data_IF_501855359509
#
_entry.id   IF_501855359509
#
_cell.length_a   1.000
_cell.length_b   1.000
_cell.length_c   1.000
_cell.angle_alpha   90.00
_cell.angle_beta   90.00
_cell.angle_gamma   90.00
#
_symmetry.space_group_name_H-M   'P 1'
#
loop_
_entity.id
_entity.type
_entity.pdbx_description
1 polymer ?
#
# COMPACT_ATOMS: atom_id res chain seq x y z
N UNK A 1 24.30 -16.72 39.34
CA UNK A 1 24.17 -14.49 39.66
C UNK A 1 25.18 -14.30 39.34
N UNK A 2 25.71 -13.73 37.87
CA UNK A 2 26.03 -13.23 37.40
C UNK A 2 24.95 -11.88 37.23
N UNK A 3 25.64 -10.41 36.99
CA UNK A 3 24.73 -9.53 36.29
C UNK A 3 24.90 -9.07 35.05
N UNK A 4 24.24 -8.71 34.20
CA UNK A 4 24.18 -8.16 32.77
C UNK A 4 24.51 -6.87 33.04
N UNK A 5 25.20 -6.09 32.46
CA UNK A 5 25.87 -4.75 32.21
C UNK A 5 24.63 -4.57 30.93
N UNK A 6 23.78 -3.64 30.74
CA UNK A 6 23.03 -2.55 30.19
C UNK A 6 24.18 -1.94 29.51
N UNK A 7 24.76 -1.97 28.45
CA UNK A 7 25.30 -0.50 28.07
C UNK A 7 24.33 0.23 27.11
N UNK A 8 24.31 1.43 27.76
CA UNK A 8 23.83 2.61 27.23
C UNK A 8 24.64 3.27 26.10
N UNK A 9 23.96 3.37 25.02
CA UNK A 9 24.54 4.31 23.96
C UNK A 9 24.01 5.78 23.81
N UNK A 10 24.89 6.20 24.33
CA UNK A 10 25.27 7.69 24.18
C UNK A 10 25.02 8.10 22.39
N UNK A 11 24.09 8.80 22.66
CA UNK A 11 23.45 10.09 21.58
C UNK A 11 24.55 11.32 21.52
N UNK A 12 25.43 11.36 21.32
CA UNK A 12 26.51 13.07 21.45
C UNK A 12 25.20 13.69 20.21
N UNK A 13 24.93 14.78 21.36
CA UNK A 13 24.30 16.04 20.64
C UNK A 13 25.54 16.53 20.02
N UNK A 14 25.77 17.21 19.06
CA UNK A 14 26.88 18.80 18.56
C UNK A 14 25.69 19.79 18.65
N UNK A 15 26.58 20.59 19.75
CA UNK A 15 25.73 22.01 19.89
C UNK A 15 26.82 22.97 18.60
N UNK A 16 26.08 23.62 18.14
CA UNK A 16 26.15 24.31 16.62
C UNK A 16 26.06 25.91 17.46
N UNK A 17 27.37 26.78 17.63
CA UNK A 17 27.57 28.16 18.71
C UNK A 17 27.44 28.98 17.27
N UNK A 18 26.27 29.63 17.46
CA UNK A 18 25.16 30.96 16.51
C UNK A 18 26.64 32.09 17.23
N UNK A 19 26.97 32.59 16.34
CA UNK A 19 27.42 34.15 16.40
C UNK A 19 26.29 35.41 16.49
N UNK A 20 26.44 36.26 17.28
CA UNK A 20 25.67 37.28 17.23
C UNK A 20 26.35 38.19 16.67
N UNK A 21 25.33 38.70 15.46
CA UNK A 21 25.68 39.94 14.97
C UNK A 21 24.44 41.09 15.31
N UNK A 22 24.72 42.34 15.44
CA UNK A 22 24.28 43.50 15.97
C UNK A 22 23.37 43.90 15.34
N UNK A 23 22.29 44.26 15.50
CA UNK A 23 20.84 45.33 15.26
C UNK A 23 21.55 46.84 14.43
N UNK A 24 20.96 46.91 13.47
CA UNK A 24 21.67 48.46 12.31
C UNK A 24 19.97 48.93 12.48
N UNK A 25 19.35 50.03 12.58
CA UNK A 25 17.78 50.54 13.11
C UNK A 25 17.76 50.56 11.34
N UNK A 26 16.74 50.49 10.54
CA UNK A 26 16.38 51.17 9.17
C UNK A 26 14.83 50.99 8.87
N UNK A 27 14.49 51.62 8.73
CA UNK A 27 12.40 52.53 8.53
C UNK A 27 11.86 50.88 7.65
N UNK A 28 10.61 51.35 8.27
CA UNK A 28 9.89 50.27 7.45
C UNK A 28 9.85 50.28 6.09
N UNK A 29 10.29 49.87 5.04
CA UNK A 29 10.30 49.03 3.92
C UNK A 29 8.60 48.14 3.60
N UNK A 30 7.96 48.20 2.81
CA UNK A 30 6.54 47.14 2.72
C UNK A 30 6.70 46.10 2.64
N UNK A 31 6.56 45.36 3.28
CA UNK A 31 5.97 43.54 3.33
C UNK A 31 6.03 43.27 1.68
N UNK A 32 7.18 43.08 1.53
CA UNK A 32 7.05 41.73 0.16
C UNK A 32 6.72 40.59 1.07
N UNK A 33 5.67 39.82 0.60
CA UNK A 33 5.20 38.82 1.32
C UNK A 33 6.90 37.92 0.79
N UNK A 34 7.06 37.54 2.09
CA UNK A 34 8.50 36.79 2.06
C UNK A 34 8.14 34.90 1.61
N UNK A 35 7.95 34.60 0.39
CA UNK A 35 7.49 33.09 0.05
C UNK A 35 9.40 32.55 0.04
N UNK A 36 10.11 32.63 1.49
CA UNK A 36 11.21 31.88 1.56
C UNK A 36 10.60 30.34 1.70
N UNK A 37 10.28 29.93 0.12
CA UNK A 37 10.03 28.31 -0.20
C UNK A 37 11.66 27.92 -0.32
N UNK A 38 12.09 27.46 1.01
CA UNK A 38 13.59 26.43 0.93
C UNK A 38 13.48 25.68 -0.37
N UNK A 39 14.06 26.05 -1.62
CA UNK A 39 14.40 25.62 -2.65
C UNK A 39 14.97 24.14 -2.51
N UNK A 40 13.42 23.05 -2.45
CA UNK A 40 13.63 21.66 -2.66
C UNK A 40 14.98 21.10 -3.19
N UNK A 41 15.36 20.68 -2.52
CA UNK A 41 17.14 20.14 -3.11
C UNK A 41 16.94 19.45 -4.44
N UNK A 42 15.44 19.26 -4.28
CA UNK A 42 15.06 18.00 -5.71
C UNK A 42 14.06 18.63 -6.49
N UNK A 43 14.20 18.86 -7.72
CA UNK A 43 12.75 19.10 -8.39
C UNK A 43 11.87 18.63 -8.73
N UNK A 44 10.62 19.13 -7.93
CA UNK A 44 9.56 18.77 -7.97
C UNK A 44 9.03 18.88 -9.40
N UNK A 45 8.55 17.48 -9.94
CA UNK A 45 8.57 18.19 -11.50
C UNK A 45 7.07 17.90 -11.07
N UNK A 46 6.37 18.96 -11.56
CA UNK A 46 4.64 19.07 -11.90
C UNK A 46 4.13 18.80 -13.17
N UNK A 47 3.50 17.74 -12.93
CA UNK A 47 2.74 16.97 -13.93
C UNK A 47 1.14 16.99 -13.71
N UNK A 48 0.24 17.82 -14.30
CA UNK A 48 -1.37 17.87 -14.23
C UNK A 48 -1.65 16.15 -13.69
N UNK A 49 -2.34 16.56 -12.97
CA UNK A 49 -3.41 15.24 -12.26
C UNK A 49 -2.30 14.29 -11.46
N UNK A 50 -1.09 14.07 -11.30
CA UNK A 50 -0.27 13.15 -10.88
C UNK A 50 -0.49 13.51 -9.08
N UNK A 51 -0.42 12.31 -8.84
CA UNK A 51 -0.02 12.22 -7.20
C UNK A 51 0.57 12.42 -7.00
N UNK A 52 1.40 13.31 -5.83
CA UNK A 52 2.90 13.17 -5.45
C UNK A 52 3.36 12.34 -4.73
N UNK A 53 4.45 11.88 -4.66
CA UNK A 53 5.34 10.67 -4.21
C UNK A 53 5.66 10.97 -2.95
N UNK A 54 5.54 11.88 -2.62
CA UNK A 54 6.28 12.59 -1.12
C UNK A 54 4.95 12.52 -0.06
N UNK A 55 5.18 13.28 1.12
CA UNK A 55 4.26 13.46 2.00
C UNK A 55 3.05 14.23 1.75
N UNK A 56 3.40 14.77 0.58
CA UNK A 56 1.99 15.40 -0.09
C UNK A 56 0.68 14.57 -0.24
N UNK A 57 1.17 13.70 -0.98
CA UNK A 57 0.77 12.46 -1.30
C UNK A 57 -0.40 11.59 -0.47
N UNK A 58 -0.20 11.81 0.97
CA UNK A 58 -0.92 11.13 2.03
C UNK A 58 -2.12 11.25 1.96
N UNK A 59 -3.04 10.93 2.02
CA UNK A 59 -4.23 10.55 2.17
C UNK A 59 -4.68 11.19 0.67
N UNK A 60 -4.09 11.49 -0.09
CA UNK A 60 -4.51 11.36 -1.85
C UNK A 60 -4.71 10.33 -2.35
N UNK A 61 -6.21 9.79 -2.04
CA UNK A 61 -6.89 9.15 -3.38
C UNK A 61 -7.08 9.13 -4.51
N UNK A 62 -8.13 9.36 -5.69
CA UNK A 62 -8.53 9.20 -6.53
C UNK A 62 -7.46 11.25 -6.83
N UNK A 63 -6.45 11.30 -7.76
CA UNK A 63 -5.84 12.56 -8.25
C UNK A 63 -7.10 13.59 -8.52
N UNK A 64 -7.03 14.55 -8.15
CA UNK A 64 -7.95 15.51 -8.06
C UNK A 64 -8.20 16.23 -9.74
N UNK A 65 -9.50 16.08 -10.05
CA UNK A 65 -9.94 16.58 -11.33
C UNK A 65 -9.92 18.12 -11.57
N UNK A 66 -10.21 18.89 -10.61
CA UNK A 66 -9.02 20.63 -10.39
C UNK A 66 -7.79 20.53 -10.35
N UNK A 67 -7.02 20.62 -10.92
CA UNK A 67 -5.55 20.54 -10.83
C UNK A 67 -5.34 22.51 -11.28
N UNK A 68 -4.28 22.78 -10.52
CA UNK A 68 -3.61 24.38 -10.96
C UNK A 68 -2.38 24.02 -11.66
N UNK A 69 -2.22 23.21 -11.68
CA UNK A 69 -0.48 22.67 -12.54
C UNK A 69 -0.96 22.94 -14.26
N UNK A 70 -0.78 24.02 -14.76
CA UNK A 70 -0.60 23.96 -16.14
C UNK A 70 0.08 23.42 -17.24
N UNK A 71 -0.88 22.96 -18.08
CA UNK A 71 -0.12 22.15 -19.08
C UNK A 71 1.00 23.44 -20.23
N UNK A 72 2.15 23.09 -19.91
CA UNK A 72 2.76 24.43 -21.43
C UNK A 72 3.23 23.67 -22.39
N UNK A 73 3.84 22.05 -22.33
CA UNK A 73 4.84 21.22 -23.11
C UNK A 73 4.29 20.02 -22.72
N UNK A 74 5.02 19.11 -23.40
CA UNK A 74 5.40 17.81 -23.23
C UNK A 74 6.65 17.97 -21.96
N UNK A 75 6.07 17.10 -21.08
CA UNK A 75 7.24 16.74 -19.83
C UNK A 75 7.49 15.39 -19.26
N UNK A 76 8.70 15.13 -19.33
CA UNK A 76 9.18 13.90 -18.89
C UNK A 76 9.72 13.86 -17.06
N UNK A 77 8.93 13.08 -16.71
CA UNK A 77 9.62 13.20 -15.24
C UNK A 77 10.29 11.71 -14.43
N UNK A 78 11.35 11.65 -14.14
CA UNK A 78 11.56 10.41 -13.24
C UNK A 78 11.48 10.52 -12.22
N UNK A 79 11.20 9.73 -10.98
CA UNK A 79 10.93 9.18 -9.57
C UNK A 79 11.53 7.91 -9.14
N UNK A 80 11.48 7.86 -8.09
CA UNK A 80 12.03 6.63 -7.13
C UNK A 80 11.34 6.89 -5.73
N UNK A 81 10.97 5.24 -5.35
CA UNK A 81 11.06 4.79 -4.01
C UNK A 81 11.90 3.66 -3.88
N UNK A 82 12.52 4.14 -2.51
CA UNK A 82 13.32 3.03 -1.96
C UNK A 82 12.83 2.96 -0.25
N UNK A 83 13.12 1.40 0.29
CA UNK A 83 12.87 1.09 1.07
C UNK A 83 13.59 0.13 2.01
N UNK A 84 13.98 0.31 3.48
CA UNK A 84 15.00 -0.81 3.73
C UNK A 84 14.48 -0.78 5.08
N UNK A 85 14.57 -2.10 5.97
CA UNK A 85 13.43 -2.17 7.38
C UNK A 85 14.94 -3.30 7.83
N UNK A 86 14.70 -2.84 9.43
CA UNK A 86 15.46 -3.83 10.45
C UNK A 86 14.45 -4.38 11.12
N UNK A 87 13.53 -6.10 10.89
CA UNK A 87 13.02 -6.92 11.65
C UNK A 87 13.75 -7.21 12.79
N UNK A 88 12.84 -6.79 13.67
CA UNK A 88 13.39 -7.57 15.24
C UNK A 88 12.06 -8.63 16.10
N UNK A 89 11.89 -9.55 15.00
CA UNK A 89 10.68 -10.42 15.07
C UNK A 89 10.88 -11.54 16.27
N UNK A 90 10.24 -11.92 16.27
CA UNK A 90 9.96 -13.57 16.89
C UNK A 90 8.59 -14.33 16.70
N UNK A 91 8.49 -15.73 16.44
CA UNK A 91 7.51 -16.50 16.07
C UNK A 91 7.51 -17.52 16.46
N UNK A 92 6.19 -18.15 17.26
CA UNK A 92 6.26 -19.63 17.66
C UNK A 92 4.67 -20.34 17.15
N UNK A 93 4.74 -21.86 17.38
CA UNK A 93 3.62 -22.27 17.24
C UNK A 93 3.34 -23.69 17.61
N UNK A 94 2.33 -24.28 17.92
CA UNK A 94 2.35 -25.45 19.07
C UNK A 94 1.79 -26.79 17.70
N UNK A 95 2.14 -26.55 17.03
CA UNK A 95 1.76 -27.41 15.83
C UNK A 95 2.15 -29.27 15.85
N UNK A 96 2.06 -30.31 15.95
CA UNK A 96 2.09 -31.28 16.08
C UNK A 96 3.08 -31.76 14.73
N UNK A 97 4.48 -32.08 15.55
CA UNK A 97 5.33 -33.10 14.31
C UNK A 97 4.34 -33.16 13.09
N UNK A 98 5.07 -33.04 11.82
CA UNK A 98 4.35 -33.49 10.23
C UNK A 98 5.60 -33.38 9.80
N UNK A 99 5.84 -34.95 9.55
CA UNK A 99 7.25 -35.57 8.92
C UNK A 99 6.93 -35.30 7.30
N UNK A 100 7.66 -34.98 6.36
CA UNK A 100 7.28 -34.88 4.82
C UNK A 100 8.73 -35.38 4.29
N UNK A 101 8.80 -36.41 3.76
CA UNK A 101 10.11 -36.21 3.19
C UNK A 101 11.93 -36.51 3.91
N UNK A 102 11.35 -36.82 5.51
CA UNK A 102 12.02 -36.88 6.46
C UNK A 102 12.17 -35.57 7.17
N UNK A 103 11.66 -34.49 7.15
CA UNK A 103 11.33 -32.97 7.25
C UNK A 103 10.38 -32.81 8.17
N UNK A 104 10.18 -32.60 9.36
CA UNK A 104 9.39 -31.93 9.91
C UNK A 104 8.80 -30.11 9.04
N UNK A 105 7.87 -30.81 8.65
CA UNK A 105 7.38 -29.41 7.85
C UNK A 105 6.42 -28.21 8.92
N UNK A 106 6.27 -28.68 10.07
CA UNK A 106 5.54 -27.82 10.99
C UNK A 106 6.60 -27.43 11.64
N UNK A 107 7.30 -27.32 11.68
CA UNK A 107 8.64 -26.64 12.63
C UNK A 107 9.04 -25.67 12.08
N UNK A 108 9.05 -24.38 12.77
CA UNK A 108 9.35 -22.58 12.25
C UNK A 108 10.83 -22.63 12.29
N UNK A 109 11.57 -22.01 10.82
CA UNK A 109 12.98 -21.69 10.45
C UNK A 109 12.88 -20.78 11.89
N UNK A 110 13.94 -20.84 12.10
CA UNK A 110 15.07 -20.04 12.87
C UNK A 110 15.48 -18.39 12.10
N UNK A 111 14.23 -17.64 12.79
CA UNK A 111 14.88 -16.29 12.41
C UNK A 111 15.76 -15.44 13.87
N UNK A 112 16.60 -14.11 12.82
CA UNK A 112 16.92 -13.05 14.09
C UNK A 112 16.61 -12.09 13.88
N UNK A 113 17.54 -11.21 14.57
CA UNK A 113 17.17 -10.09 14.30
C UNK A 113 18.11 -9.34 12.92
N UNK A 114 17.70 -8.69 12.45
CA UNK A 114 18.52 -7.87 10.85
C UNK A 114 17.82 -7.11 9.99
N UNK A 115 19.29 -6.48 9.52
CA UNK A 115 18.41 -6.01 8.16
C UNK A 115 18.18 -7.30 7.04
N UNK A 116 16.86 -6.78 6.61
CA UNK A 116 16.48 -7.52 5.34
C UNK A 116 16.59 -6.99 3.83
N UNK A 117 15.92 -7.41 2.85
CA UNK A 117 16.17 -6.86 1.73
C UNK A 117 15.59 -5.57 0.89
N UNK A 118 16.49 -4.99 0.76
CA UNK A 118 16.01 -4.08 0.18
C UNK A 118 15.04 -3.62 -1.00
N UNK A 119 14.11 -2.37 -0.97
CA UNK A 119 13.44 -2.65 -2.52
C UNK A 119 13.13 -1.21 -2.95
N UNK A 120 13.19 -1.41 -4.23
CA UNK A 120 12.95 -0.09 -4.91
C UNK A 120 11.80 0.07 -5.94
N UNK A 121 11.38 1.14 -6.33
CA UNK A 121 10.21 1.21 -7.31
C UNK A 121 11.18 2.53 -7.96
N UNK A 122 11.19 2.29 -9.38
CA UNK A 122 12.07 3.47 -10.47
C UNK A 122 10.09 4.19 -11.34
N UNK A 123 9.96 5.24 -11.14
CA UNK A 123 8.91 5.51 -11.77
C UNK A 123 9.21 6.69 -13.26
N UNK A 124 9.04 6.16 -14.48
CA UNK A 124 8.88 7.32 -15.55
C UNK A 124 7.36 7.51 -15.99
N UNK A 125 7.42 9.24 -15.64
CA UNK A 125 5.81 9.47 -16.02
C UNK A 125 6.23 11.15 -16.99
N UNK A 126 5.12 10.54 -18.49
CA UNK A 126 4.91 11.62 -19.32
C UNK A 126 3.69 12.35 -19.43
N UNK A 127 3.90 13.37 -19.37
CA UNK A 127 2.86 14.55 -19.82
C UNK A 127 2.72 14.10 -21.67
N UNK A 128 1.93 13.63 -22.50
CA UNK A 128 2.14 13.58 -23.62
C UNK A 128 1.16 15.05 -24.64
N UNK A 129 0.09 15.67 -23.82
CA UNK A 129 -0.99 16.82 -24.45
C UNK A 129 -1.64 17.12 -22.81
N UNK A 130 -2.49 17.65 -22.72
CA UNK A 130 -3.18 18.65 -21.45
C UNK A 130 -4.37 17.26 -21.58
N UNK A 131 -4.09 17.23 -20.14
CA UNK A 131 -4.61 16.00 -19.45
C UNK A 131 -4.29 14.93 -20.01
N UNK A 132 -3.55 14.42 -20.58
CA UNK A 132 -2.94 12.92 -21.03
C UNK A 132 -1.78 13.00 -20.17
N UNK A 133 -1.65 11.83 -19.87
CA UNK A 133 -0.21 11.04 -19.58
C UNK A 133 0.13 9.61 -19.54
N UNK A 134 1.45 9.23 -19.28
CA UNK A 134 1.35 7.40 -19.41
C UNK A 134 2.64 7.88 -18.15
N UNK A 135 1.78 6.72 -17.11
CA UNK A 135 2.56 6.58 -16.48
C UNK A 135 3.19 4.76 -16.08
N UNK A 136 4.49 4.69 -16.09
CA UNK A 136 5.45 3.53 -16.21
C UNK A 136 6.48 2.95 -14.74
N UNK A 137 5.89 2.19 -14.05
CA UNK A 137 6.39 1.90 -12.51
C UNK A 137 7.54 0.16 -12.97
N UNK A 138 8.77 0.09 -12.70
CA UNK A 138 9.70 -0.67 -12.78
C UNK A 138 9.95 -0.90 -10.99
N UNK A 139 9.62 -2.05 -10.87
CA UNK A 139 9.72 -2.53 -9.09
C UNK A 139 11.59 -3.04 -9.31
N UNK A 140 11.96 -3.52 -8.14
CA UNK A 140 13.04 -3.55 -7.83
C UNK A 140 13.13 -4.16 -6.62
N UNK A 141 13.96 -5.12 -6.50
CA UNK A 141 14.00 -6.09 -5.22
C UNK A 141 15.57 -7.09 -5.06
N UNK A 142 16.31 -6.76 -4.16
CA UNK A 142 17.54 -7.24 -3.69
C UNK A 142 17.36 -8.75 -3.41
N UNK A 143 15.93 -9.30 -3.28
CA UNK A 143 15.75 -10.74 -3.13
C UNK A 143 16.15 -11.66 -3.84
N UNK A 144 15.88 -11.12 -5.35
CA UNK A 144 16.68 -12.25 -6.34
C UNK A 144 17.47 -11.02 -7.27
N UNK A 145 18.44 -11.35 -7.80
CA UNK A 145 19.52 -10.79 -8.76
C UNK A 145 18.99 -10.64 -9.63
N UNK A 146 17.98 -10.69 -10.21
CA UNK A 146 17.05 -10.64 -11.61
C UNK A 146 15.87 -9.99 -11.14
N UNK A 147 15.49 -9.65 -10.34
CA UNK A 147 14.56 -8.70 -9.77
C UNK A 147 14.32 -7.57 -10.18
N UNK A 148 13.58 -7.30 -11.50
CA UNK A 148 13.71 -5.94 -12.46
C UNK A 148 12.62 -6.58 -13.34
N UNK A 149 10.88 -5.41 -13.32
CA UNK A 149 9.82 -5.95 -14.17
C UNK A 149 9.01 -4.41 -14.29
N UNK A 150 8.36 -4.53 -15.16
CA UNK A 150 7.48 -3.86 -15.21
C UNK A 150 6.33 -4.05 -14.48
N UNK A 151 6.11 -3.31 -12.99
CA UNK A 151 4.99 -3.69 -12.62
C UNK A 151 3.76 -3.39 -13.02
N UNK A 152 3.68 -2.21 -13.96
CA UNK A 152 2.57 -1.53 -14.41
C UNK A 152 3.31 -0.35 -15.53
N UNK A 153 2.10 0.06 -16.39
CA UNK A 153 2.05 0.80 -17.48
C UNK A 153 0.60 1.29 -18.28
N UNK A 154 0.48 2.43 -17.77
CA UNK A 154 -0.93 2.99 -18.44
C UNK A 154 -0.98 4.40 -19.04
N UNK A 155 -1.80 5.08 -19.86
CA UNK A 155 -2.23 6.35 -19.96
C UNK A 155 -3.59 6.64 -19.23
N UNK A 156 -3.51 7.83 -18.94
CA UNK A 156 -4.55 8.61 -17.76
C UNK A 156 -4.81 9.67 -18.94
N UNK A 157 -6.16 9.86 -19.26
CA UNK A 157 -6.87 10.74 -19.70
C UNK A 157 -7.85 11.65 -18.58
N UNK A 158 -7.43 12.85 -18.63
CA UNK A 158 -8.17 13.67 -17.51
C UNK A 158 -8.52 14.87 -18.20
N UNK A 159 -8.38 15.00 -18.81
CA UNK A 159 -8.80 16.75 -20.02
C UNK A 159 -8.86 16.38 -21.49
N UNK A 160 -9.64 16.89 -22.35
CA UNK A 160 -9.57 16.21 -23.96
C UNK A 160 -8.62 16.85 -24.49
N UNK A 161 -7.75 16.27 -25.17
CA UNK A 161 -6.48 16.84 -26.09
C UNK A 161 -7.35 17.51 -26.88
N UNK A 162 -8.28 17.43 -27.33
CA UNK A 162 -8.81 17.92 -28.43
C UNK A 162 -9.87 19.31 -27.95
N UNK A 163 -9.88 20.24 -28.53
CA UNK A 163 -10.39 21.50 -28.53
C UNK A 163 -11.91 21.27 -28.98
N UNK A 164 -13.10 20.64 -28.37
CA UNK A 164 -14.28 20.46 -29.07
C UNK A 164 -15.36 20.52 -27.87
N UNK A 165 -16.05 21.71 -27.72
CA UNK A 165 -16.93 21.67 -26.37
C UNK A 165 -17.48 20.52 -25.78
N UNK A 166 -18.20 19.79 -26.45
CA UNK A 166 -18.62 18.34 -26.09
C UNK A 166 -17.97 17.80 -24.90
N UNK A 167 -16.64 17.56 -25.78
CA UNK A 167 -15.53 16.62 -25.32
C UNK A 167 -14.98 17.14 -23.92
N UNK A 168 -14.89 18.62 -23.91
CA UNK A 168 -14.68 19.56 -22.74
C UNK A 168 -15.79 19.36 -21.64
N UNK A 169 -16.98 19.58 -21.86
CA UNK A 169 -18.11 19.21 -21.02
C UNK A 169 -18.10 17.83 -20.06
N UNK A 170 -17.58 16.50 -21.56
CA UNK A 170 -17.81 15.24 -20.78
C UNK A 170 -16.12 15.28 -19.37
N UNK A 171 -15.25 15.83 -20.09
CA UNK A 171 -13.94 15.58 -19.27
C UNK A 171 -13.87 16.03 -18.30
N UNK A 172 -14.52 17.28 -18.00
CA UNK A 172 -14.48 18.09 -16.51
C UNK A 172 -15.09 17.36 -15.73
N UNK A 173 -15.62 16.15 -16.03
CA UNK A 173 -16.36 14.94 -14.66
C UNK A 173 -15.49 13.56 -14.88
N UNK A 174 -15.08 13.90 -16.25
CA UNK A 174 -14.25 11.69 -16.36
C UNK A 174 -12.72 11.97 -16.39
N UNK A 175 -12.44 10.70 -16.23
CA UNK A 175 -10.92 10.53 -16.18
C UNK A 175 -10.98 8.48 -16.62
N UNK A 176 -10.61 8.94 -17.53
CA UNK A 176 -10.11 7.46 -18.24
C UNK A 176 -8.42 7.01 -18.26
N UNK A 177 -8.50 4.87 -17.79
CA UNK A 177 -7.53 4.90 -17.33
C UNK A 177 -7.39 3.95 -18.04
N UNK A 178 -6.20 2.96 -19.41
CA UNK A 178 -6.23 2.16 -19.93
C UNK A 178 -4.61 1.42 -19.61
N UNK A 179 -4.35 0.22 -19.88
CA UNK A 179 -3.16 -0.15 -19.61
C UNK A 179 -3.09 -1.27 -18.73
N UNK A 180 -1.87 -1.77 -18.13
CA UNK A 180 -1.25 -2.39 -16.86
C UNK A 180 -1.63 -1.89 -15.96
N UNK A 181 -2.40 -1.67 -14.85
CA UNK A 181 -2.01 -1.16 -13.71
C UNK A 181 -2.35 -1.57 -12.46
N UNK A 182 -2.40 -1.10 -11.55
CA UNK A 182 -3.29 -1.98 -9.84
C UNK A 182 -4.58 -1.14 -9.86
N UNK A 183 -5.60 -2.37 -10.19
CA UNK A 183 -7.10 -2.38 -9.91
C UNK A 183 -7.41 -1.12 -8.77
N UNK A 184 -8.37 -0.26 -9.45
CA UNK A 184 -9.00 0.93 -8.31
C UNK A 184 -9.91 -0.54 -7.45
N UNK A 185 -9.90 -1.52 -6.24
CA UNK A 185 -10.61 -1.55 -5.52
C UNK A 185 -10.01 -1.36 -4.16
N UNK A 186 -10.84 -1.35 -3.46
CA UNK A 186 -10.53 -0.47 -2.16
C UNK A 186 -10.04 0.77 -1.78
N UNK A 187 -9.94 1.71 -1.06
CA UNK A 187 -8.65 2.67 -0.51
C UNK A 187 -7.57 2.16 0.26
N UNK A 188 -7.60 1.00 0.89
CA UNK A 188 -6.26 0.34 1.40
C UNK A 188 -5.10 0.78 -0.18
N UNK A 189 -5.45 0.56 -1.29
CA UNK A 189 -4.83 0.38 -2.35
C UNK A 189 -3.88 1.94 -2.34
N UNK A 190 -4.19 2.69 -1.74
CA UNK A 190 -3.74 3.81 -1.39
C UNK A 190 -2.87 4.45 -0.58
N UNK A 191 -2.81 3.36 0.40
CA UNK A 191 -2.80 3.72 2.00
C UNK A 191 -0.99 2.57 2.36
N UNK A 192 -1.49 1.48 1.05
CA UNK A 192 -0.55 0.11 1.67
C UNK A 192 1.12 0.41 1.32
N UNK A 193 1.74 -0.30 1.45
CA UNK A 193 2.94 -0.23 1.02
C UNK A 193 3.10 -1.45 -0.39
N UNK A 194 3.65 -0.56 -1.20
CA UNK A 194 3.99 -1.25 -2.70
C UNK A 194 5.42 -1.66 -3.06
N UNK A 195 5.96 -2.34 -2.70
CA UNK A 195 7.63 -2.86 -2.93
C UNK A 195 8.28 -1.45 -2.13
N UNK A 196 8.95 -0.63 -3.30
CA UNK A 196 9.94 0.11 -2.33
C UNK A 196 9.19 1.74 -1.81
N UNK A 197 7.76 1.80 -2.45
CA UNK A 197 6.70 2.61 -1.99
C UNK A 197 5.77 2.28 -0.63
N UNK A 198 6.72 3.37 0.52
CA UNK A 198 6.36 2.60 1.88
C UNK A 198 5.73 3.86 2.23
N UNK A 199 5.76 5.27 2.21
CA UNK A 199 5.72 6.36 2.32
C UNK A 199 3.98 6.76 2.74
N UNK A 200 3.14 6.19 2.25
CA UNK A 200 1.93 6.42 2.54
C UNK A 200 1.05 5.26 3.30
N UNK A 201 1.82 4.28 3.68
CA UNK A 201 1.50 3.36 4.59
C UNK A 201 1.69 3.96 6.19
N UNK A 202 0.91 4.24 6.92
CA UNK A 202 1.52 4.71 8.60
C UNK A 202 2.46 3.51 9.04
N UNK A 203 1.95 2.02 9.14
CA UNK A 203 2.56 1.16 9.80
C UNK A 203 3.59 0.29 8.52
N UNK A 204 4.25 -0.58 9.00
CA UNK A 204 5.76 -1.94 8.00
C UNK A 204 4.59 -2.43 7.32
N UNK A 205 3.91 -2.96 8.48
CA UNK A 205 2.80 -3.86 7.85
C UNK A 205 1.34 -3.47 6.97
N UNK A 206 1.74 -4.45 6.33
CA UNK A 206 0.48 -4.25 5.08
C UNK A 206 -0.81 -5.19 5.75
N UNK A 207 -1.99 -4.97 5.37
CA UNK A 207 -3.14 -6.13 6.02
C UNK A 207 -2.94 -7.16 6.16
N UNK A 208 -3.26 -7.90 7.23
CA UNK A 208 -3.29 -9.59 6.99
C UNK A 208 -4.10 -10.13 5.62
N UNK A 209 -4.97 -9.77 4.80
CA UNK A 209 -5.69 -10.22 3.88
C UNK A 209 -5.22 -8.88 3.02
N UNK A 210 -4.04 -8.86 2.35
CA UNK A 210 -3.54 -7.65 1.30
C UNK A 210 -4.43 -7.51 -0.11
N UNK A 211 -5.01 -7.15 -0.58
CA UNK A 211 -5.88 -6.76 -1.75
C UNK A 211 -5.26 -5.70 -2.44
N UNK A 212 -4.52 -6.53 -3.71
CA UNK A 212 -3.38 -5.98 -4.29
C UNK A 212 -3.20 -7.15 -5.85
N UNK A 213 -3.16 -6.17 -6.80
CA UNK A 213 -3.43 -7.07 -7.84
C UNK A 213 -3.20 -5.90 -9.35
N UNK A 214 -2.27 -6.31 -9.86
CA UNK A 214 -2.61 -5.60 -11.17
C UNK A 214 -2.82 -6.28 -12.60
N UNK A 215 -3.61 -5.71 -12.81
CA UNK A 215 -4.27 -6.07 -14.01
C UNK A 215 -4.16 -5.41 -15.55
N UNK A 216 -4.41 -5.97 -16.80
CA UNK A 216 -4.25 -5.34 -18.02
C UNK A 216 -6.43 -5.21 -18.47
N UNK A 217 -6.71 -3.83 -18.90
CA UNK A 217 -7.71 -3.35 -18.70
C UNK A 217 -8.12 -2.02 -19.26
N UNK A 218 -8.91 -1.31 -18.60
CA UNK A 218 -9.46 -0.09 -18.80
C UNK A 218 -10.05 0.31 -17.39
N UNK A 219 -10.65 1.73 -16.60
CA UNK A 219 -11.07 1.79 -15.80
C UNK A 219 -12.04 3.35 -16.07
N UNK A 220 -13.08 3.95 -15.84
CA UNK A 220 -13.57 5.04 -16.10
C UNK A 220 -14.04 5.78 -14.92
N UNK A 221 -13.86 7.06 -14.58
CA UNK A 221 -13.91 7.52 -13.39
C UNK A 221 -15.02 8.92 -13.66
N UNK A 222 -16.18 9.08 -13.23
CA UNK A 222 -16.72 10.25 -12.85
C UNK A 222 -16.84 10.96 -11.66
N UNK A 223 -16.58 12.03 -11.26
CA UNK A 223 -16.35 12.69 -10.02
C UNK A 223 -16.63 14.36 -10.15
N UNK A 224 -17.71 14.53 -9.43
CA UNK A 224 -18.32 15.77 -9.08
C UNK A 224 -19.00 15.75 -8.08
N UNK A 225 -18.90 17.27 -7.42
CA UNK A 225 -19.15 18.07 -5.97
C UNK A 225 -19.23 16.65 -5.01
N UNK A 226 -17.62 16.25 -4.64
CA UNK A 226 -17.63 15.22 -3.76
C UNK A 226 -17.77 13.86 -3.95
N UNK A 227 -18.72 13.71 -5.05
CA UNK A 227 -19.12 12.16 -5.36
C UNK A 227 -18.21 11.88 -5.99
N UNK A 228 -17.98 10.29 -6.10
CA UNK A 228 -17.33 9.20 -7.10
C UNK A 228 -18.09 8.18 -7.45
N UNK A 229 -17.67 8.13 -8.67
CA UNK A 229 -18.13 6.45 -9.05
C UNK A 229 -17.21 6.47 -10.28
N UNK A 230 -17.31 4.91 -10.12
CA UNK A 230 -15.89 4.20 -11.27
C UNK A 230 -16.48 2.64 -11.76
N UNK A 231 -16.31 2.70 -12.86
CA UNK A 231 -16.45 1.77 -13.36
C UNK A 231 -14.91 1.06 -14.36
N UNK A 232 -14.81 -0.46 -14.53
CA UNK A 232 -13.84 -1.21 -15.02
C UNK A 232 -13.59 -2.48 -15.47
N UNK A 233 -13.14 -2.66 -16.49
CA UNK A 233 -12.72 -4.10 -16.94
C UNK A 233 -11.45 -4.57 -17.78
N UNK A 234 -10.76 -5.83 -16.36
CA UNK A 234 -9.92 -6.20 -16.87
C UNK A 234 -9.73 -7.49 -17.37
N UNK A 235 -8.81 -8.02 -17.81
CA UNK A 235 -8.83 -9.28 -18.07
C UNK A 235 -8.68 -10.71 -16.72
N UNK A 236 -8.49 -10.19 -15.48
CA UNK A 236 -8.62 -10.81 -14.48
C UNK A 236 -7.06 -11.61 -14.03
N UNK A 237 -6.17 -10.83 -14.47
CA UNK A 237 -4.52 -11.38 -14.61
C UNK A 237 -3.76 -10.60 -14.61
N UNK A 238 -2.67 -10.57 -13.78
CA UNK A 238 -1.30 -9.76 -14.04
C UNK A 238 -0.60 -9.78 -15.48
N UNK A 239 -1.16 -11.51 -16.21
CA UNK A 239 -0.31 -11.12 -17.33
C UNK A 239 -1.55 -11.64 -18.08
N UNK A 240 -1.44 -10.88 -19.61
CA UNK A 240 -2.27 -11.14 -20.31
C UNK A 240 -2.01 -12.63 -21.48
N UNK A 241 -3.47 -13.05 -21.62
CA UNK A 241 -3.01 -14.62 -22.14
C UNK A 241 -4.20 -14.31 -22.93
N UNK A 242 -3.97 -14.90 -24.11
CA UNK A 242 -4.63 -14.63 -25.55
C UNK A 242 -4.76 -16.21 -25.55
N UNK A 243 -4.80 -17.10 -24.94
CA UNK A 243 -4.88 -18.80 -24.75
C UNK A 243 -6.08 -18.89 -23.90
N UNK A 244 -6.21 -20.00 -23.87
CA UNK A 244 -7.53 -21.09 -23.50
C UNK A 244 -8.32 -20.46 -23.21
N UNK A 245 -9.36 -19.57 -23.79
CA UNK A 245 -10.40 -18.49 -23.65
C UNK A 245 -11.45 -19.53 -23.14
N UNK A 246 -11.92 -20.45 -22.89
CA UNK A 246 -12.83 -21.29 -21.91
C UNK A 246 -12.10 -21.43 -20.77
N UNK A 247 -11.29 -20.73 -20.10
CA UNK A 247 -11.06 -20.61 -18.80
C UNK A 247 -10.84 -19.00 -18.30
N UNK A 248 -11.18 -18.56 -18.99
CA UNK A 248 -11.16 -17.19 -18.43
C UNK A 248 -12.51 -16.12 -19.08
N UNK A 249 -12.68 -15.42 -17.95
CA UNK A 249 -14.09 -14.27 -18.26
C UNK A 249 -13.28 -13.12 -17.64
N UNK A 250 -13.92 -11.90 -18.68
CA UNK A 250 -13.46 -10.57 -18.06
C UNK A 250 -14.13 -10.19 -16.35
N UNK A 251 -12.94 -9.52 -15.78
CA UNK A 251 -13.06 -8.94 -14.21
C UNK A 251 -14.28 -7.64 -14.26
N UNK A 252 -15.09 -7.42 -13.81
CA UNK A 252 -15.84 -6.10 -13.50
C UNK A 252 -15.15 -5.96 -12.44
N UNK A 253 -14.90 -4.29 -12.31
CA UNK A 253 -15.09 -3.29 -11.00
C UNK A 253 -15.93 -2.32 -11.16
N UNK A 254 -16.35 -1.70 -9.41
CA UNK A 254 -16.83 -0.80 -9.80
C UNK A 254 -16.36 0.32 -8.30
N UNK A 255 -16.53 0.92 -8.05
CA UNK A 255 -16.52 2.08 -7.03
C UNK A 255 -17.56 3.19 -6.89
N UNK A 256 -17.93 3.40 -5.40
CA UNK A 256 -18.93 4.39 -5.04
C UNK A 256 -18.60 5.14 -4.00
N UNK A 257 -18.89 6.64 -3.96
CA UNK A 257 -18.16 7.01 -2.78
C UNK A 257 -18.61 8.52 -3.03
N UNK A 258 -17.71 8.86 -1.66
CA UNK A 258 -18.39 10.66 -1.32
C UNK A 258 -16.83 11.43 -0.94
N UNK A 259 -16.42 11.92 -1.15
CA UNK A 259 -14.95 12.49 -0.79
C UNK A 259 -15.38 14.27 -0.52
N UNK A 260 -15.41 14.67 0.97
CA UNK A 260 -15.77 15.88 1.03
C UNK A 260 -14.85 16.93 2.21
N UNK A 261 -14.51 17.73 1.86
CA UNK A 261 -13.81 18.94 3.04
C UNK A 261 -15.18 19.49 3.47
N UNK A 262 -16.01 19.21 4.77
CA UNK A 262 -16.48 19.57 5.16
C UNK A 262 -16.75 20.96 6.34
N UNK A 263 -15.40 21.14 6.41
CA UNK A 263 -14.88 22.59 7.41
C UNK A 263 -13.56 22.26 7.03
N UNK A 264 -12.45 23.14 7.62
CA UNK A 264 -11.02 23.66 7.33
C UNK A 264 -10.57 22.57 7.94
N UNK A 265 -11.03 21.63 9.21
CA UNK A 265 -10.61 21.11 10.22
C UNK A 265 -11.25 19.65 9.90
N UNK A 266 -11.81 19.26 9.53
CA UNK A 266 -12.83 18.18 9.15
C UNK A 266 -12.97 17.17 7.38
N UNK A 267 -12.33 16.79 7.21
CA UNK A 267 -12.64 15.91 6.18
C UNK A 267 -13.16 14.41 6.63
N UNK A 268 -14.61 13.90 5.31
CA UNK A 268 -14.92 12.85 5.34
C UNK A 268 -15.05 12.43 4.17
N UNK A 269 -14.48 10.64 4.15
CA UNK A 269 -14.86 10.28 3.03
C UNK A 269 -15.11 8.94 3.37
N UNK A 270 -16.19 8.47 2.43
CA UNK A 270 -16.45 6.74 2.49
C UNK A 270 -16.98 6.75 1.10
N UNK A 271 -16.32 5.25 0.88
CA UNK A 271 -16.21 4.40 -0.16
C UNK A 271 -16.39 3.18 -0.24
N UNK A 272 -17.27 2.51 -1.21
CA UNK A 272 -17.72 0.73 -1.41
C UNK A 272 -17.25 0.68 -2.71
N UNK A 273 -16.33 -0.43 -2.86
CA UNK A 273 -16.05 -0.83 -4.16
C UNK A 273 -16.18 -2.49 -4.10
N UNK A 274 -16.67 -2.75 -4.94
CA UNK A 274 -16.67 -4.06 -6.10
C UNK A 274 -15.64 -5.03 -6.64
N UNK A 275 -15.08 -6.13 -7.09
CA UNK A 275 -14.21 -6.69 -7.58
C UNK A 275 -14.91 -8.25 -7.81
N UNK A 276 -15.15 -8.76 -9.12
CA UNK A 276 -15.67 -9.88 -9.54
C UNK A 276 -15.39 -10.62 -10.92
N UNK A 277 -14.99 -11.57 -10.68
CA UNK A 277 -14.54 -12.67 -11.81
C UNK A 277 -15.19 -13.89 -11.50
N UNK A 278 -16.04 -14.30 -12.75
CA UNK A 278 -16.29 -15.75 -12.60
C UNK A 278 -15.37 -17.02 -12.85
N UNK A 279 -14.04 -16.48 -14.02
CA UNK A 279 -13.28 -17.65 -14.48
C UNK A 279 -11.92 -16.73 -14.28
N UNK A 280 -10.99 -17.44 -14.04
CA UNK A 280 -9.69 -16.86 -14.18
C UNK A 280 -8.66 -18.49 -13.81
N UNK A 281 -7.68 -18.06 -14.60
CA UNK A 281 -6.77 -19.39 -15.01
C UNK A 281 -5.81 -18.96 -13.31
N UNK A 282 -5.52 -17.76 -13.12
CA UNK A 282 -4.38 -17.71 -12.03
C UNK A 282 -4.93 -15.62 -11.80
N UNK A 283 -5.78 -15.88 -10.63
CA UNK A 283 -6.48 -14.85 -10.08
C UNK A 283 -5.51 -14.61 -8.92
N UNK A 284 -4.84 -12.89 -9.19
CA UNK A 284 -4.19 -12.61 -7.44
C UNK A 284 -4.47 -11.60 -6.52
N UNK A 285 -5.88 -10.97 -6.50
CA UNK A 285 -6.46 -10.08 -6.06
C UNK A 285 -5.51 -10.52 -4.41
N UNK A 286 -5.53 -11.66 -3.87
CA UNK A 286 -4.86 -11.84 -2.66
C UNK A 286 -3.83 -12.28 -2.13
N UNK A 287 -3.04 -12.71 -3.88
CA UNK A 287 -2.36 -13.89 -3.62
C UNK A 287 -0.73 -13.24 -4.53
N UNK A 288 -0.56 -11.88 -4.68
CA UNK A 288 0.22 -10.62 -5.85
C UNK A 288 1.67 -11.36 -4.97
N UNK A 289 2.69 -11.40 -5.74
CA UNK A 289 3.99 -11.48 -5.20
C UNK A 289 4.40 -11.05 -4.27
N UNK A 290 3.76 -9.26 -4.57
CA UNK A 290 3.90 -7.96 -3.14
C UNK A 290 2.98 -7.71 -2.53
N UNK A 291 2.26 -8.97 -2.06
CA UNK A 291 0.58 -8.85 -1.39
C UNK A 291 1.69 -9.91 -0.38
N UNK A 292 1.71 -9.33 0.66
CA UNK A 292 2.41 -9.75 2.05
C UNK A 292 2.52 -8.66 2.67
N UNK A 293 2.72 -9.64 4.00
CA UNK A 293 3.19 -8.33 5.78
C UNK A 293 3.65 -7.72 5.78
N UNK A 294 5.17 -7.58 4.80
CA UNK A 294 6.61 -6.66 4.50
C UNK A 294 7.26 -7.54 6.12
N UNK A 295 6.71 -8.78 6.80
CA UNK A 295 7.69 -9.08 7.33
C UNK A 295 8.39 -10.78 6.88
N UNK A 296 9.59 -10.84 7.01
CA UNK A 296 10.46 -11.76 6.43
C UNK A 296 10.52 -12.87 7.34
N UNK A 297 10.26 -14.33 6.51
CA UNK A 297 10.15 -15.52 7.10
C UNK A 297 9.43 -15.67 8.37
N UNK A 298 8.18 -15.53 8.63
CA UNK A 298 7.42 -14.91 9.67
C UNK A 298 6.26 -16.45 9.42
N UNK A 299 6.50 -17.27 10.46
CA UNK A 299 5.63 -18.91 10.31
C UNK A 299 6.17 -19.35 9.23
N UNK A 300 6.85 -19.09 8.46
CA UNK A 300 7.75 -20.04 7.69
C UNK A 300 8.44 -21.68 8.48
N UNK A 301 8.67 -22.94 7.56
CA UNK A 301 8.86 -23.75 8.13
C UNK A 301 10.68 -23.37 7.31
N UNK A 302 11.70 -25.12 8.09
CA UNK A 302 12.97 -24.66 7.61
C UNK A 302 13.45 -24.89 6.44
N UNK A 303 12.18 -25.07 5.27
CA UNK A 303 12.95 -25.39 3.69
C UNK A 303 12.47 -23.80 3.06
N UNK A 304 11.98 -22.28 4.00
CA UNK A 304 11.53 -21.38 3.60
C UNK A 304 13.26 -20.52 2.95
N UNK A 305 13.31 -20.52 1.84
CA UNK A 305 14.13 -19.30 1.14
C UNK A 305 13.51 -18.06 0.85
N UNK A 306 14.58 -17.20 1.06
CA UNK A 306 14.48 -15.84 0.66
C UNK A 306 14.07 -15.44 -0.56
N UNK A 307 14.22 -15.99 -1.54
CA UNK A 307 13.15 -16.45 -3.26
C UNK A 307 12.05 -16.59 -2.82
N UNK A 308 11.96 -17.40 -2.30
CA UNK A 308 10.38 -17.80 -2.25
C UNK A 308 9.20 -17.32 -1.33
N UNK A 309 9.73 -17.22 0.08
CA UNK A 309 9.45 -16.74 1.73
C UNK A 309 9.47 -15.42 1.58
N UNK A 310 10.12 -14.61 1.42
CA UNK A 310 10.44 -13.21 1.95
C UNK A 310 9.42 -12.87 2.47
N UNK A 311 8.54 -12.38 1.77
CA UNK A 311 7.58 -11.57 2.54
C UNK A 311 6.33 -12.75 3.11
N UNK A 312 6.06 -12.91 4.51
CA UNK A 312 5.24 -14.08 4.86
C UNK A 312 4.30 -13.23 6.29
N UNK A 313 3.75 -14.43 6.67
CA UNK A 313 2.53 -14.02 7.14
C UNK A 313 1.48 -12.91 7.33
N UNK A 314 1.48 -13.01 5.88
CA UNK A 314 -0.22 -12.70 5.18
C UNK A 314 -0.94 -13.82 5.13
N UNK A 315 -1.84 -13.83 5.16
CA UNK A 315 -3.36 -14.61 4.61
C UNK A 315 -4.09 -14.37 3.55
N UNK A 316 -3.36 -15.64 2.61
CA UNK A 316 -3.86 -15.81 1.03
C UNK A 316 -4.96 -16.73 0.97
N UNK A 317 -6.45 -16.33 0.58
CA UNK A 317 -7.51 -16.90 0.56
C UNK A 317 -7.25 -18.16 -0.80
N UNK A 318 -6.21 -18.47 -1.66
CA UNK A 318 -6.29 -18.66 -2.33
C UNK A 318 -7.42 -19.05 -3.51
N UNK A 319 -7.88 -17.80 -3.88
CA UNK A 319 -9.21 -17.60 -4.60
C UNK A 319 -8.67 -17.31 -6.32
N UNK A 320 -8.02 -18.04 -6.49
CA UNK A 320 -7.85 -18.29 -8.14
C UNK A 320 -8.22 -18.35 -9.12
N UNK A 321 -9.65 -19.14 -8.70
CA UNK A 321 -10.53 -18.96 -10.23
C UNK A 321 -11.91 -18.35 -10.62
N UNK A 322 -12.31 -18.21 -9.10
CA UNK A 322 -13.42 -17.42 -8.74
C UNK A 322 -13.44 -16.43 -7.83
N UNK A 323 -13.51 -15.29 -8.18
CA UNK A 323 -13.69 -14.41 -6.55
C UNK A 323 -14.71 -13.22 -6.80
N UNK A 324 -15.75 -12.72 -6.07
CA UNK A 324 -16.07 -11.86 -5.96
C UNK A 324 -16.26 -11.21 -4.37
N UNK A 325 -15.39 -10.02 -4.35
CA UNK A 325 -14.80 -9.08 -3.48
C UNK A 325 -16.01 -7.82 -3.62
N UNK A 326 -15.58 -7.30 -2.20
CA UNK A 326 -16.37 -6.18 -1.61
C UNK A 326 -15.72 -5.33 -0.53
N UNK A 327 -16.33 -4.11 -0.74
CA UNK A 327 -15.22 -3.59 0.36
C UNK A 327 -15.86 -2.10 0.67
N UNK A 328 -15.49 -1.77 1.96
CA UNK A 328 -16.27 -0.10 2.41
C UNK A 328 -15.21 -0.13 3.04
N UNK A 329 -14.80 1.61 3.13
CA UNK A 329 -13.60 2.15 3.76
C UNK A 329 -14.19 3.41 3.95
N UNK A 330 -15.08 3.57 5.30
CA UNK A 330 -14.57 5.13 5.96
C UNK A 330 -13.37 5.58 6.02
N UNK A 331 -13.61 6.99 5.86
CA UNK A 331 -12.05 7.93 6.47
C UNK A 331 -12.83 9.25 7.38
N UNK A 332 -12.08 9.36 8.24
CA UNK A 332 -12.38 11.23 9.05
C UNK A 332 -10.59 11.78 9.25
N UNK A 333 -10.75 12.49 8.42
CA UNK A 333 -9.81 13.41 9.36
C UNK A 333 -10.27 14.89 10.05
N UNK A 334 -9.70 14.63 11.41
CA UNK A 334 -10.31 15.72 11.88
C UNK A 334 -8.79 16.62 12.87
N UNK A 335 -8.92 17.46 11.99
CA UNK A 335 -7.42 18.53 12.94
C UNK A 335 -6.13 17.48 12.59
N UNK A 336 -5.52 16.96 13.71
CA UNK A 336 -4.70 16.16 13.76
C UNK A 336 -4.85 14.42 13.89
N UNK A 337 -6.45 14.40 14.26
CA UNK A 337 -7.08 12.72 14.15
C UNK A 337 -7.11 12.45 12.56
N UNK A 338 -6.88 11.22 12.78
CA UNK A 338 -7.22 10.55 11.36
C UNK A 338 -7.64 8.98 12.14
N UNK A 339 -8.20 8.50 11.24
CA UNK A 339 -9.53 7.29 11.27
C UNK A 339 -9.43 6.93 9.79
N UNK A 340 -8.75 5.66 9.83
CA UNK A 340 -9.50 4.48 8.03
C UNK A 340 -9.94 3.05 8.93
N UNK A 341 -11.05 3.10 8.16
CA UNK A 341 -11.55 1.79 8.36
C UNK A 341 -11.90 0.67 7.23
N UNK A 342 -11.61 -0.66 7.19
CA UNK A 342 -11.98 -1.71 6.42
C UNK A 342 -12.86 -2.58 6.72
N UNK A 343 -14.11 -2.75 5.99
CA UNK A 343 -14.97 -4.08 6.31
C UNK A 343 -15.37 -4.65 4.91
N UNK A 344 -14.44 -6.23 4.78
CA UNK A 344 -14.21 -6.40 3.62
C UNK A 344 -14.65 -8.28 3.44
N UNK A 345 -15.38 -8.67 2.42
CA UNK A 345 -15.47 -9.68 1.94
C UNK A 345 -15.19 -10.36 1.13
N UNK A 346 -14.69 -11.11 0.92
CA UNK A 346 -13.98 -12.05 -0.20
C UNK A 346 -14.89 -13.83 -0.55
N UNK A 347 -15.47 -14.16 -1.37
CA UNK A 347 -15.97 -15.12 -1.62
C UNK A 347 -15.89 -15.84 -3.14
N UNK A 348 -15.29 -16.98 -3.17
CA UNK A 348 -15.08 -17.40 -4.46
C UNK A 348 -14.23 -18.79 -4.21
N UNK A 349 -13.23 -19.38 -5.14
CA UNK A 349 -12.79 -20.91 -5.12
C UNK A 349 -11.54 -21.13 -6.16
N UNK A 350 -10.90 -21.45 -5.91
CA UNK A 350 -9.84 -22.09 -6.80
C UNK A 350 -9.84 -23.25 -7.90
N UNK A 351 -9.09 -23.26 -8.50
CA UNK A 351 -9.03 -23.78 -10.00
C UNK A 351 -9.82 -25.25 -9.34
N UNK A 352 -9.14 -26.24 -8.12
CA UNK A 352 -9.62 -27.55 -8.29
C UNK A 352 -11.24 -27.56 -7.37
N UNK A 353 -11.57 -26.11 -6.79
CA UNK A 353 -12.62 -26.39 -5.83
C UNK A 353 -14.38 -26.28 -6.58
N UNK A 354 -14.65 -27.14 -6.33
CA UNK A 354 -16.38 -27.09 -6.29
C UNK A 354 -17.32 -26.05 -6.18
N UNK A 355 -16.78 -25.89 -4.25
CA UNK A 355 -17.49 -24.83 -3.28
C UNK A 355 -17.01 -23.36 -3.24
N UNK A 356 -17.59 -22.57 -3.50
CA UNK A 356 -17.40 -20.98 -3.03
C UNK A 356 -16.95 -21.00 -1.44
N UNK A 357 -15.31 -20.64 -1.03
CA UNK A 357 -15.47 -20.31 0.28
C UNK A 357 -15.73 -18.86 0.74
N UNK A 358 -15.39 -18.76 1.87
CA UNK A 358 -15.76 -16.67 2.22
C UNK A 358 -14.83 -16.92 3.10
N UNK A 359 -14.62 -15.49 2.98
CA UNK A 359 -12.97 -14.53 3.87
C UNK A 359 -13.83 -12.97 4.21
N UNK A 360 -13.63 -13.27 5.42
CA UNK A 360 -13.83 -11.24 6.06
C UNK A 360 -12.98 -10.76 6.43
N UNK A 361 -12.98 -9.46 6.32
CA UNK A 361 -11.34 -9.11 7.06
C UNK A 361 -12.30 -7.50 7.60
N UNK A 362 -11.89 -7.13 8.55
CA UNK A 362 -12.07 -5.59 9.70
C UNK A 362 -10.67 -5.27 9.79
N UNK A 363 -10.79 -4.19 9.76
CA UNK A 363 -9.40 -2.88 10.32
C UNK A 363 -10.41 -1.63 10.60
N UNK A 364 -9.31 -1.40 11.52
CA UNK A 364 -9.50 0.03 12.47
C UNK A 364 -7.86 0.70 12.58
N UNK A 365 -8.09 1.86 12.02
CA UNK A 365 -6.64 2.41 12.31
C UNK A 365 -6.60 3.79 12.70
N UNK A 366 -6.31 4.41 13.74
CA UNK A 366 -6.21 5.32 14.39
C UNK A 366 -4.99 5.94 14.36
N UNK A 367 -4.75 7.09 13.58
CA UNK A 367 -3.61 7.84 13.89
C UNK A 367 -3.53 9.55 14.39
N UNK A 368 -2.80 9.59 15.28
CA UNK A 368 -2.77 11.34 15.19
C UNK A 368 -1.11 12.28 14.81
N UNK A 369 -1.49 13.16 13.98
CA UNK A 369 -0.03 13.73 13.68
C UNK A 369 -0.37 15.06 14.09
N UNK A 370 0.92 15.68 14.12
CA UNK A 370 1.27 17.04 14.92
C UNK A 370 2.69 17.41 14.28
N UNK A 371 3.22 18.85 14.63
CA UNK A 371 3.91 19.47 14.23
C UNK A 371 3.90 19.78 12.25
N UNK A 372 2.94 20.07 12.09
CA UNK A 372 2.53 20.03 10.89
C UNK A 372 2.61 18.75 9.83
N UNK A 373 1.97 17.70 10.82
CA UNK A 373 2.05 16.27 9.98
C UNK A 373 2.86 15.81 9.69
N UNK A 374 4.59 16.11 10.25
CA UNK A 374 6.01 16.07 10.66
C UNK A 374 6.03 14.78 10.98
N UNK A 375 5.37 14.75 12.07
CA UNK A 375 5.34 13.59 13.36
C UNK A 375 3.73 12.78 13.43
N UNK A 376 3.65 11.15 13.75
CA UNK A 376 2.88 10.70 13.67
C UNK A 376 2.73 9.97 14.58
N UNK A 377 1.99 9.05 15.81
CA UNK A 377 1.87 8.34 16.46
C UNK A 377 0.32 8.22 16.18
N UNK A 378 -0.06 6.26 16.68
CA UNK A 378 -0.90 5.39 16.24
C UNK A 378 -1.25 3.82 16.31
N UNK A 379 -2.19 3.51 16.25
CA UNK A 379 -2.81 1.76 16.39
C UNK A 379 -3.49 1.67 15.27
N UNK A 380 -3.09 0.41 14.85
CA UNK A 380 -4.10 -0.59 13.82
C UNK A 380 -4.25 -1.67 14.69
N UNK A 381 -5.91 -2.03 14.40
CA UNK A 381 -6.36 -3.44 14.74
C UNK A 381 -6.79 -4.06 13.71
N UNK A 382 -5.95 -5.39 13.15
CA UNK A 382 -7.06 -5.59 11.50
C UNK A 382 -7.22 -7.22 12.66
N UNK A 383 -8.50 -7.66 11.79
CA UNK A 383 -8.88 -9.41 11.98
C UNK A 383 -9.70 -9.74 10.73
N UNK A 384 -9.15 -11.03 10.27
CA UNK A 384 -9.62 -11.96 9.33
C UNK A 384 -9.79 -13.27 9.65
N UNK A 385 -11.02 -13.27 9.37
CA UNK A 385 -11.74 -14.84 9.29
C UNK A 385 -11.85 -15.45 8.34
N UNK A 386 -12.07 -16.98 7.63
CA UNK A 386 -12.56 -17.81 6.50
C UNK A 386 -11.61 -19.14 7.08
N UNK A 387 -12.18 -19.79 5.74
CA UNK A 387 -11.73 -21.50 5.54
C UNK A 387 -11.08 -21.61 4.57
N UNK A 388 -9.65 -22.23 4.75
CA UNK A 388 -8.77 -23.08 3.60
C UNK A 388 -9.82 -24.17 2.90
N UNK A 389 -9.10 -24.52 1.52
CA UNK A 389 -9.43 -26.11 1.28
C UNK A 389 -8.82 -26.91 2.18
N UNK A 390 -10.49 -28.00 1.93
CA UNK A 390 -10.27 -28.79 3.43
C UNK A 390 -10.44 -28.84 4.80
N UNK A 391 -10.45 -27.27 5.44
CA UNK A 391 -10.56 -27.21 6.53
C UNK A 391 -12.16 -27.59 7.21
N UNK A 392 -12.21 -28.87 8.19
CA UNK A 392 -13.85 -28.41 8.75
C UNK A 392 -14.08 -27.26 9.33
N UNK A 393 -13.54 -26.21 9.67
CA UNK A 393 -14.32 -24.97 10.73
C UNK A 393 -13.01 -23.89 9.82
N UNK A 394 -14.08 -22.44 10.06
CA UNK A 394 -12.99 -21.23 9.72
C UNK A 394 -11.77 -21.43 10.95
N UNK A 395 -10.55 -20.77 10.15
CA UNK A 395 -9.79 -20.31 10.77
C UNK A 395 -9.83 -18.57 10.81
N UNK A 396 -9.31 -18.10 12.11
CA UNK A 396 -8.76 -16.52 12.14
C UNK A 396 -7.52 -15.84 12.47
N UNK A 397 -7.03 -14.95 12.33
CA UNK A 397 -6.36 -14.54 12.65
C UNK A 397 -6.50 -12.98 12.81
N UNK A 398 -5.70 -12.92 13.42
CA UNK A 398 -5.83 -11.30 14.30
C UNK A 398 -4.20 -10.50 14.44
N UNK A 399 -3.96 -8.59 14.06
CA UNK A 399 -2.96 -8.62 14.64
C UNK A 399 -2.93 -7.14 15.28
N UNK A 400 -2.81 -6.73 15.91
CA UNK A 400 -2.57 -5.31 16.59
C UNK A 400 -1.11 -4.77 16.49
N UNK A 401 -1.19 -3.81 15.78
CA UNK A 401 0.22 -3.06 15.72
C UNK A 401 -0.26 -1.43 16.47
N UNK A 402 0.83 -1.22 17.31
CA UNK A 402 1.40 0.38 17.36
C UNK A 402 2.71 0.83 17.12
N UNK A 403 2.35 2.36 16.44
CA UNK A 403 3.84 2.59 16.02
C UNK A 403 3.88 4.30 15.96
N UNK A 404 4.85 4.73 14.90
CA UNK A 404 4.90 5.77 14.60
C UNK A 404 5.72 6.24 13.70
N UNK A 405 5.83 7.40 13.02
CA UNK A 405 6.51 7.85 12.14
C UNK A 405 6.95 9.47 12.06
N UNK A 406 8.37 9.92 11.94
CA UNK A 406 8.72 10.77 11.28
C UNK A 406 9.74 11.60 10.36
N UNK A 407 8.77 12.21 9.52
CA UNK A 407 8.81 12.82 8.53
C UNK A 407 9.79 13.82 8.26
N UNK A 408 11.69 13.31 8.05
CA UNK A 408 13.02 13.94 8.40
C UNK A 408 12.89 15.28 7.28
N UNK A 409 12.50 15.02 6.19
CA UNK A 409 11.99 15.65 5.06
C UNK A 409 10.80 15.31 4.67
N UNK A 410 9.62 15.76 3.63
CA UNK A 410 8.68 15.36 2.65
C UNK A 410 8.93 14.46 1.98
N UNK A 411 10.72 14.05 1.31
CA UNK A 411 10.86 12.85 0.71
C UNK A 411 11.45 11.86 1.76
N UNK A 412 11.44 11.96 3.01
CA UNK A 412 12.13 10.66 3.39
C UNK A 412 11.58 10.43 4.55
N UNK A 413 10.60 9.22 5.25
CA UNK A 413 10.61 9.20 6.15
C UNK A 413 11.35 7.96 7.13
N UNK A 414 10.89 8.14 8.22
CA UNK A 414 11.59 7.35 9.50
C UNK A 414 10.54 6.56 10.37
N UNK A 415 9.93 5.35 10.11
CA UNK A 415 9.11 4.78 11.28
C UNK A 415 9.58 3.40 11.70
N UNK A 416 8.70 3.38 12.60
CA UNK A 416 8.82 2.08 13.91
C UNK A 416 7.09 1.49 13.79
N UNK A 417 7.27 0.34 14.10
CA UNK A 417 6.10 -0.39 14.81
C UNK A 417 6.64 -1.63 15.72
N UNK A 418 5.58 -1.70 16.80
CA UNK A 418 5.81 -2.86 17.54
C UNK A 418 4.64 -3.64 16.92
N UNK A 419 4.44 -4.82 17.17
CA UNK A 419 2.96 -6.06 16.30
C UNK A 419 2.97 -7.14 17.18
N UNK A 420 1.71 -7.65 17.38
CA UNK A 420 1.74 -9.20 17.65
C UNK A 420 0.73 -9.60 16.80
N UNK A 421 0.77 -10.63 16.20
CA UNK A 421 -0.23 -11.33 15.50
C UNK A 421 -0.25 -12.56 16.08
N UNK A 422 -1.77 -12.96 16.34
CA UNK A 422 -1.94 -14.28 16.54
C UNK A 422 -3.07 -15.52 15.69
N UNK A 423 -2.78 -16.32 15.36
CA UNK A 423 -3.42 -17.64 14.20
C UNK A 423 -4.07 -18.57 15.71
N UNK A 424 -5.39 -18.53 14.99
CA UNK A 424 -6.23 -19.40 16.08
C UNK A 424 -6.72 -20.40 15.07
N UNK A 425 -7.85 -21.55 15.78
CA UNK A 425 -8.28 -22.05 15.18
C UNK A 425 -8.26 -23.13 14.32
N UNK A 426 -6.54 -23.27 14.11
CA UNK A 426 -5.07 -23.64 13.00
C UNK A 426 -5.54 -25.35 13.20
N UNK A 427 -5.91 -26.42 12.51
CA UNK A 427 -5.36 -28.02 12.94
C UNK A 427 -4.16 -27.68 13.86
N UNK A 428 -3.80 -28.85 14.15
CA UNK A 428 -2.78 -29.02 15.28
C UNK A 428 -1.90 -29.44 14.16
N UNK A 429 -2.47 -29.96 13.24
CA UNK A 429 -1.57 -30.67 11.53
C UNK A 429 -1.11 -29.45 10.84
N UNK A 430 -1.38 -28.20 11.22
CA UNK A 430 -0.91 -26.99 10.20
C UNK A 430 0.03 -26.20 11.19
N UNK A 431 1.40 -25.81 10.50
CA UNK A 431 2.30 -25.09 11.14
C UNK A 431 1.71 -23.70 11.54
N UNK A 432 0.56 -23.44 11.59
CA UNK A 432 -0.54 -22.11 12.21
C UNK A 432 -1.07 -22.50 13.55
N UNK A 433 -1.01 -23.87 13.64
CA UNK A 433 -1.49 -23.68 15.10
C UNK A 433 -0.98 -23.10 16.59
N UNK A 434 -1.62 -22.51 16.93
CA UNK A 434 -1.19 -21.32 17.90
C UNK A 434 -0.03 -20.50 17.87
N UNK A 435 0.20 -20.36 16.55
CA UNK A 435 0.79 -19.46 15.90
C UNK A 435 0.83 -18.11 16.34
N UNK A 436 1.75 -17.58 16.58
CA UNK A 436 1.87 -16.31 17.17
C UNK A 436 3.30 -15.33 16.65
N UNK A 437 3.15 -14.49 16.19
CA UNK A 437 4.35 -12.98 15.86
C UNK A 437 4.34 -12.25 16.49
N UNK A 438 5.11 -11.49 17.22
CA UNK A 438 5.20 -10.50 17.92
C UNK A 438 6.71 -9.85 17.88
N UNK A 439 7.06 -8.35 18.23
CA UNK A 439 8.17 -7.79 18.31
C UNK A 439 8.17 -6.49 17.23
N UNK A 440 8.92 -6.09 16.71
CA UNK A 440 9.71 -4.56 16.71
C UNK A 440 10.11 -4.57 14.82
N UNK A 441 9.63 -3.75 14.27
CA UNK A 441 10.04 -3.05 12.99
C UNK A 441 10.75 -1.70 13.15
N UNK A 442 11.68 -1.33 12.15
CA UNK A 442 12.17 -0.21 11.83
C UNK A 442 12.24 -0.05 10.59
N UNK A 443 11.68 1.21 9.73
CA UNK A 443 11.90 1.21 8.61
C UNK A 443 11.83 2.49 7.68
N UNK A 444 13.24 2.79 6.94
CA UNK A 444 13.61 4.02 6.40
C UNK A 444 13.04 4.15 5.24
N UNK A 445 12.17 4.52 4.70
CA UNK A 445 11.73 5.04 2.89
C UNK A 445 12.13 6.09 2.82
N UNK A 446 12.28 6.13 0.97
CA UNK A 446 12.86 7.71 0.37
C UNK A 446 11.91 7.77 -0.50
N UNK A 447 11.47 8.77 -1.16
CA UNK A 447 10.13 8.93 -2.22
C UNK A 447 9.99 10.11 -2.80
N UNK A 448 9.85 10.01 -4.15
CA UNK A 448 10.15 11.51 -4.66
C UNK A 448 9.96 11.37 -6.36
#
# INVERSE_FOLDING_TARGET
MKPFLFSAISIAMFGAIAPTLAAQDGAPAARAADSTVNPSLVPVLEIQHMRPRDQRGINVFEPPKEDTVPFTNFKIGLGAAFTQQFQGLEHSNTAAPKVVNGVNANQLIQIGHGFNNAVANLYLNAQLAKGMRVEVTTFLSSRHHQDAWVKDGYLLVDASPIDVDILNSIMKYLTLKVGHFEVDYGDEHYRRTDNGLAMYNPFVGNFIMDAFTTEIGGEAYVRANGFLAMAGVTGGEIHGQVTQPQKRSPTFLGKIGYDTQVSPDLRFRLTGSVYGTSRSANNTLYSGDRAGSRYYDVMENTASTEDANAWSGAIQPKLSSKVTAVVINPFIKYQGFEFFGNAEMAKGRGATESVDRTWHQYVGEGLYRFMDDKLYVGGRYNYVKGSFLGMPTDVNVNRTQGGGGWFVTPTVLLKGEYMVQNYNDFPITDIRNGGKIKGFMVEGTVSF
#
